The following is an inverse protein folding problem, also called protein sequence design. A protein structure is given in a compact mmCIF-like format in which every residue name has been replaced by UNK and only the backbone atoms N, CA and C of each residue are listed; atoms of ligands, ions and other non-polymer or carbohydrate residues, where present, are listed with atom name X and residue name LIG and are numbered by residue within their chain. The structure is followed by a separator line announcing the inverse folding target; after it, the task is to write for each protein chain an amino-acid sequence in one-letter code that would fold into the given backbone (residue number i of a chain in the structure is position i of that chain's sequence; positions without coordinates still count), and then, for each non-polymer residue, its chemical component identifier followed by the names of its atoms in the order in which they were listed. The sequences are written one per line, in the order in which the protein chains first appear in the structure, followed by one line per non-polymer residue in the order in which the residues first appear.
data_IF_719552260200
#
_entry.id   IF_719552260200
#
_cell.length_a   1.000
_cell.length_b   1.000
_cell.length_c   1.000
_cell.angle_alpha   90.00
_cell.angle_beta   90.00
_cell.angle_gamma   90.00
#
_symmetry.space_group_name_H-M   'P 1'
#
loop_
_entity.id
_entity.type
_entity.pdbx_description
1 polymer ?
#
# COMPACT_ATOMS: atom_id res chain seq x y z
N UNK A 1 2.56 -6.10 13.28
CA UNK A 1 3.11 -5.40 12.64
C UNK A 1 3.41 -6.30 11.31
N UNK A 2 3.98 -6.03 10.31
CA UNK A 2 3.87 -6.71 8.96
C UNK A 2 5.75 -6.90 8.93
N UNK A 3 5.73 -8.30 9.20
CA UNK A 3 7.10 -9.15 9.36
C UNK A 3 7.89 -8.91 8.61
N UNK A 4 7.28 -9.58 7.32
CA UNK A 4 8.00 -9.47 5.72
C UNK A 4 8.56 -8.16 5.65
N UNK A 5 7.57 -7.06 5.32
CA UNK A 5 7.92 -5.77 4.90
C UNK A 5 9.17 -5.17 6.23
N UNK A 6 8.95 -5.21 7.40
CA UNK A 6 9.98 -5.14 8.28
C UNK A 6 11.12 -5.27 7.45
N UNK A 7 11.33 -6.86 7.86
CA UNK A 7 12.60 -7.65 6.86
C UNK A 7 13.38 -6.68 5.76
N UNK A 8 12.75 -5.94 4.86
CA UNK A 8 12.72 -5.73 3.68
C UNK A 8 13.08 -4.09 4.14
N UNK A 9 12.13 -3.37 4.83
CA UNK A 9 12.45 -1.72 5.35
C UNK A 9 14.26 -2.29 5.81
N UNK A 10 14.12 -3.34 6.84
CA UNK A 10 15.79 -3.34 7.54
C UNK A 10 16.82 -3.27 6.22
N UNK A 11 16.69 -3.90 5.49
CA UNK A 11 17.81 -4.65 4.43
C UNK A 11 17.87 -3.04 3.28
N UNK A 12 16.84 -2.32 3.11
CA UNK A 12 16.84 -1.32 2.12
C UNK A 12 17.63 -0.40 2.74
N UNK A 13 17.13 0.31 3.93
CA UNK A 13 18.37 0.82 4.93
C UNK A 13 19.45 1.07 4.48
N UNK A 14 19.99 -0.53 4.75
CA UNK A 14 21.51 -0.74 4.90
C UNK A 14 21.96 -1.00 3.52
N UNK A 15 21.42 -1.07 3.03
CA UNK A 15 21.97 -1.50 1.28
C UNK A 15 21.22 -0.19 0.35
N UNK A 16 20.52 0.77 0.71
CA UNK A 16 20.36 1.90 -0.09
C UNK A 16 19.30 1.23 -1.37
N UNK A 17 18.49 0.04 -1.37
CA UNK A 17 18.28 -0.30 -2.12
C UNK A 17 16.85 0.71 -2.09
N UNK A 18 15.96 0.66 -3.78
CA UNK A 18 14.74 1.86 -3.31
C UNK A 18 14.04 0.97 -4.67
N UNK A 19 13.32 1.15 -4.60
CA UNK A 19 11.35 1.19 -5.62
C UNK A 19 11.47 -0.78 -5.51
N UNK A 20 11.24 -1.23 -4.88
CA UNK A 20 11.44 -2.86 -4.81
C UNK A 20 9.95 -2.96 -5.75
N UNK A 21 9.92 -4.33 -6.62
CA UNK A 21 8.77 -4.46 -7.40
C UNK A 21 7.99 -5.44 -6.31
N UNK A 22 6.70 -5.32 -6.72
CA UNK A 22 5.55 -6.19 -6.25
C UNK A 22 4.72 -6.07 -6.84
N UNK A 23 3.54 -6.97 -6.85
CA UNK A 23 2.67 -7.52 -7.34
C UNK A 23 1.66 -7.51 -6.31
N UNK A 24 0.75 -6.88 -6.62
CA UNK A 24 -0.28 -7.25 -5.80
C UNK A 24 -2.37 -6.94 -6.42
N UNK A 25 -3.19 -7.19 -5.85
CA UNK A 25 -4.53 -7.33 -6.25
C UNK A 25 -5.22 -6.02 -5.43
N UNK A 26 -5.83 -5.17 -6.44
CA UNK A 26 -6.49 -4.14 -6.44
C UNK A 26 -8.03 -4.31 -5.77
N UNK A 27 -8.19 -4.46 -4.52
CA UNK A 27 -9.65 -4.69 -3.86
C UNK A 27 -10.70 -3.88 -4.55
N UNK A 28 -10.12 -2.94 -3.54
CA UNK A 28 -11.30 -1.72 -3.68
C UNK A 28 -10.67 -0.27 -3.39
N UNK A 29 -11.61 1.04 -3.27
CA UNK A 29 -11.41 2.00 -2.52
C UNK A 29 -12.02 2.41 -1.40
N UNK A 30 -11.25 3.24 -0.92
CA UNK A 30 -11.76 3.86 0.36
C UNK A 30 -11.83 4.76 0.26
N UNK A 31 -12.41 6.18 1.15
CA UNK A 31 -12.54 7.20 1.26
C UNK A 31 -12.11 7.98 2.93
N UNK A 32 -11.42 9.13 3.05
CA UNK A 32 -10.96 9.87 3.97
C UNK A 32 -12.63 10.40 4.50
N UNK A 33 -12.50 10.01 5.95
CA UNK A 33 -13.79 10.78 6.54
C UNK A 33 -12.87 11.62 7.76
N UNK A 34 -13.43 12.28 8.16
CA UNK A 34 -13.62 13.50 9.67
C UNK A 34 -14.79 13.17 10.02
N UNK A 35 -14.35 13.69 11.24
CA UNK A 35 -15.69 13.90 12.42
C UNK A 35 -16.05 14.99 12.64
N UNK A 36 -16.79 15.66 12.47
CA UNK A 36 -17.01 16.85 12.30
C UNK A 36 -18.40 17.18 13.49
N UNK A 37 -18.94 17.32 13.99
CA UNK A 37 -19.99 17.66 15.40
C UNK A 37 -20.61 16.44 15.12
N UNK A 38 -19.97 15.30 15.86
CA UNK A 38 -20.83 13.95 15.37
C UNK A 38 -21.08 13.40 14.10
N UNK A 39 -21.14 13.65 13.12
CA UNK A 39 -21.08 13.63 11.69
C UNK A 39 -19.27 13.31 11.67
N UNK A 40 -20.18 11.84 9.90
CA UNK A 40 -19.35 12.02 9.52
C UNK A 40 -19.05 12.86 7.86
N UNK A 41 -17.90 13.56 7.51
CA UNK A 41 -17.93 14.33 6.47
C UNK A 41 -16.72 13.28 5.73
N UNK A 42 -16.91 13.64 4.45
CA UNK A 42 -16.08 12.84 3.28
C UNK A 42 -15.18 13.82 2.64
N UNK A 43 -14.11 13.90 3.44
CA UNK A 43 -13.02 15.04 2.76
C UNK A 43 -12.30 15.05 1.34
N UNK A 44 -12.11 13.29 1.44
CA UNK A 44 -11.44 13.17 0.18
C UNK A 44 -11.62 11.62 -0.39
N UNK A 45 -12.60 11.82 -1.84
CA UNK A 45 -12.92 10.64 -2.74
C UNK A 45 -11.72 9.75 -3.01
N UNK A 46 -11.77 8.05 -2.73
CA UNK A 46 -10.62 7.65 -3.26
C UNK A 46 -9.54 7.77 -2.79
N UNK A 47 -9.00 8.67 -1.60
CA UNK A 47 -8.01 8.98 -1.45
C UNK A 47 -7.22 7.82 -0.54
N UNK A 48 -7.95 6.43 -0.30
CA UNK A 48 -6.64 5.13 0.00
C UNK A 48 -7.25 4.19 -1.22
N UNK A 49 -6.64 3.21 -1.09
CA UNK A 49 -7.16 1.92 -1.72
C UNK A 49 -6.64 1.05 -0.89
N UNK A 50 -7.10 -0.85 -1.41
CA UNK A 50 -6.77 -1.50 -0.39
C UNK A 50 -6.32 -2.26 -1.35
N UNK A 51 -5.38 -3.14 -1.53
CA UNK A 51 -4.41 -3.77 -2.35
C UNK A 51 -4.42 -5.65 -1.23
N UNK A 52 -4.30 -6.38 -1.70
CA UNK A 52 -4.52 -7.85 -1.22
C UNK A 52 -3.32 -8.30 -1.74
N UNK A 53 -2.96 -9.55 -1.11
CA UNK A 53 -2.00 -10.59 -1.45
C UNK A 53 -0.53 -9.64 -2.24
N UNK A 54 0.17 -9.28 -1.34
CA UNK A 54 1.21 -8.03 -1.81
C UNK A 54 2.26 -9.20 -1.82
N UNK A 55 2.68 -9.50 -3.12
CA UNK A 55 3.83 -10.60 -3.33
C UNK A 55 5.07 -9.86 -3.64
N UNK A 56 6.19 -10.48 -3.19
CA UNK A 56 7.62 -9.86 -3.83
C UNK A 56 8.06 -11.48 -4.07
N UNK A 57 9.07 -11.37 -5.11
CA UNK A 57 9.99 -12.61 -5.69
C UNK A 57 9.28 -13.73 -5.43
N UNK A 58 7.99 -13.59 -5.71
CA UNK A 58 6.93 -15.03 -5.77
C UNK A 58 6.06 -15.51 -4.18
N UNK A 59 6.45 -14.50 -3.39
CA UNK A 59 6.07 -15.06 -1.95
C UNK A 59 4.91 -14.03 -1.70
N UNK A 60 3.88 -14.42 -1.02
CA UNK A 60 2.96 -13.36 -0.54
C UNK A 60 3.54 -13.19 0.93
N UNK A 61 4.20 -11.71 1.12
CA UNK A 61 4.59 -10.81 2.17
C UNK A 61 4.03 -10.12 3.13
N UNK A 62 2.36 -10.25 3.10
CA UNK A 62 1.38 -9.08 2.88
C UNK A 62 -0.08 -9.49 2.51
N UNK A 63 -1.11 -10.24 3.28
CA UNK A 63 -2.26 -10.33 3.29
C UNK A 63 -2.80 -9.00 2.24
N UNK A 64 -3.06 -7.96 2.93
CA UNK A 64 -3.84 -6.63 2.59
C UNK A 64 -3.49 -5.58 2.97
N UNK A 65 -2.94 -4.21 2.77
CA UNK A 65 -2.38 -3.28 3.02
C UNK A 65 -3.18 -1.93 2.32
N UNK A 66 -3.70 -0.96 3.30
CA UNK A 66 -3.95 0.15 2.77
C UNK A 66 -3.10 1.25 2.32
N UNK A 67 -3.41 1.77 0.92
CA UNK A 67 -2.25 2.58 1.09
C UNK A 67 -2.85 4.17 -0.30
N UNK A 68 -1.82 5.36 -0.50
CA UNK A 68 -2.20 6.17 -1.29
C UNK A 68 -2.59 5.87 -2.51
N UNK A 69 -4.42 6.08 -3.05
CA UNK A 69 -4.44 5.85 -4.04
C UNK A 69 -4.45 6.79 -5.13
N UNK A 70 -3.39 7.95 -4.93
CA UNK A 70 -3.30 8.75 -6.26
C UNK A 70 -2.30 7.68 -7.46
N UNK A 71 -1.73 7.03 -7.26
CA UNK A 71 -0.95 6.96 -8.23
C UNK A 71 -1.90 5.44 -9.30
N UNK A 72 -2.77 5.05 -8.28
CA UNK A 72 -4.12 4.09 -8.70
C UNK A 72 -5.20 4.52 -9.77
N UNK A 73 -5.02 6.29 -9.78
CA UNK A 73 -6.23 7.05 -10.17
C UNK A 73 -6.55 6.67 -11.79
N UNK A 74 -7.84 6.58 -11.60
CA UNK A 74 -8.27 5.66 -13.49
C UNK A 74 -8.30 4.44 -13.32
N UNK A 75 -7.48 3.71 -12.70
CA UNK A 75 -7.07 2.13 -12.98
C UNK A 75 -8.42 1.49 -12.34
N UNK A 76 -8.62 0.29 -12.54
CA UNK A 76 -9.59 -0.60 -12.36
C UNK A 76 -9.93 -1.44 -11.37
N UNK A 77 -10.73 -1.55 -10.07
CA UNK A 77 -10.28 -2.73 -9.11
C UNK A 77 -10.72 -3.91 -9.40
N UNK A 78 -10.32 -5.02 -8.79
CA UNK A 78 -10.51 -6.79 -9.02
C UNK A 78 -10.02 -6.62 -10.15
N UNK A 79 -8.10 -6.18 -10.38
CA UNK A 79 -6.98 -6.88 -11.65
C UNK A 79 -6.32 -6.57 -10.57
N UNK A 80 -4.84 -7.71 -10.63
CA UNK A 80 -3.89 -8.00 -10.16
C UNK A 80 -2.63 -7.10 -10.95
N UNK A 81 -2.13 -5.83 -10.56
CA UNK A 81 -1.10 -5.09 -10.93
C UNK A 81 0.30 -5.33 -10.73
N UNK A 82 1.65 -5.34 -11.28
CA UNK A 82 3.33 -5.15 -10.85
C UNK A 82 3.32 -3.68 -10.97
N UNK A 83 3.98 -3.59 -9.83
CA UNK A 83 4.46 -1.70 -9.28
C UNK A 83 5.61 -1.83 -8.67
N UNK A 84 6.57 -0.76 -8.74
CA UNK A 84 7.82 -0.60 -8.00
C UNK A 84 6.59 0.51 -6.65
N UNK A 85 7.78 0.29 -5.57
CA UNK A 85 7.40 0.89 -4.16
C UNK A 85 8.51 0.77 -3.02
N UNK A 86 8.60 1.82 -2.47
CA UNK A 86 9.42 2.30 -1.45
C UNK A 86 8.58 1.78 -0.20
N UNK A 87 9.34 1.04 1.35
CA UNK A 87 8.64 0.61 2.62
C UNK A 87 8.97 2.02 3.06
N UNK A 88 7.66 2.44 3.80
CA UNK A 88 7.37 2.91 4.82
C UNK A 88 7.46 2.75 6.04
N UNK A 89 7.77 2.87 7.02
CA UNK A 89 7.79 2.74 8.96
C UNK A 89 7.12 4.05 8.65
N UNK A 90 5.74 3.38 10.07
CA UNK A 90 4.85 4.81 10.52
C UNK A 90 4.52 3.80 12.14
N UNK A 91 3.82 5.05 12.54
CA UNK A 91 3.79 4.57 14.07
C UNK A 91 1.89 4.60 14.07
N UNK A 92 1.31 3.66 14.86
CA UNK A 92 0.41 3.39 14.84
C UNK A 92 -0.09 4.28 15.98
N UNK A 93 -1.43 4.49 16.51
CA UNK A 93 -2.19 5.23 17.98
C UNK A 93 -1.51 4.13 19.07
N UNK A 94 -0.94 4.79 20.18
CA UNK A 94 -0.02 3.97 21.10
C UNK A 94 1.50 3.67 20.96
N UNK A 95 1.91 4.32 19.73
CA UNK A 95 3.27 4.54 19.41
C UNK A 95 3.63 2.97 18.76
N UNK A 96 2.72 2.55 18.63
CA UNK A 96 2.72 0.78 17.63
C UNK A 96 3.19 1.12 16.40
N UNK A 97 4.70 0.34 16.01
CA UNK A 97 5.72 0.25 14.67
C UNK A 97 5.18 -0.30 13.86
N UNK A 98 4.61 0.16 12.88
CA UNK A 98 3.71 -0.97 11.44
C UNK A 98 4.73 0.02 9.78
N UNK A 99 4.52 -0.89 8.82
CA UNK A 99 4.87 -0.94 7.63
C UNK A 99 4.03 -0.91 6.30
N UNK A 100 4.40 0.09 5.63
CA UNK A 100 3.63 0.24 4.61
C UNK A 100 4.43 0.14 3.36
N UNK A 101 3.96 0.80 2.48
CA UNK A 101 4.46 0.68 0.89
C UNK A 101 4.01 2.30 0.75
N UNK A 102 4.93 3.08 0.15
CA UNK A 102 4.77 4.44 -0.59
C UNK A 102 5.41 5.04 -1.93
N UNK A 103 5.36 6.11 -2.13
CA UNK A 103 6.22 6.17 -3.73
C UNK A 103 5.66 5.28 -4.95
N UNK A 104 4.20 4.64 -4.84
CA UNK A 104 3.84 3.71 -5.85
C UNK A 104 3.91 4.03 -7.77
N UNK A 105 4.78 4.03 -8.05
CA UNK A 105 5.25 4.03 -9.38
C UNK A 105 5.00 3.18 -10.46
N UNK A 106 5.46 3.20 -12.09
CA UNK A 106 5.41 1.99 -12.74
C UNK A 106 4.20 0.55 -12.66
N UNK A 107 2.87 1.10 -12.80
CA UNK A 107 2.11 0.37 -12.30
C UNK A 107 2.04 -0.12 -13.46
N UNK A 108 1.71 -1.49 -13.38
CA UNK A 108 1.16 -2.50 -15.16
C UNK A 108 0.06 -3.51 -15.00
N UNK A 109 -0.87 -3.32 -15.20
CA UNK A 109 -1.84 -4.41 -15.22
C UNK A 109 -1.14 -5.71 -15.69
N UNK A 110 -1.42 -6.88 -14.99
CA UNK A 110 -1.23 -8.00 -15.54
C UNK A 110 -2.19 -8.98 -15.85
N UNK A 111 -2.47 -9.56 -17.01
CA UNK A 111 -2.99 -10.17 -17.85
C UNK A 111 -2.54 -11.74 -17.23
N UNK A 112 -4.10 -12.45 -17.02
CA UNK A 112 -3.88 -13.71 -17.32
C UNK A 112 -4.38 -14.52 -18.12
#
# INVERSE_FOLDING_TARGET
MRKELSKLYYKEKYNKVENYEFIAFFEKRGTDREKIDGKYVIRKRNAKILLKDITFNGKIICDHIWVDGIAFKGLEKNHKYTFNANIEKYYKRGGIKDFSLMNINNIILIEE
#
